data_IF_253658690066
#
_entry.id   IF_253658690066
#
_cell.length_a   1.000
_cell.length_b   1.000
_cell.length_c   1.000
_cell.angle_alpha   90.00
_cell.angle_beta   90.00
_cell.angle_gamma   90.00
#
_symmetry.space_group_name_H-M   'P 1'
#
loop_
_entity.id
_entity.type
_entity.pdbx_description
1 polymer ?
#
# COMPACT_ATOMS: atom_id res chain seq x y z
N UNK A 1 -4.75 23.29 38.49
CA UNK A 1 -5.68 23.15 39.83
C UNK A 1 -6.31 22.11 40.01
N UNK A 2 -5.59 21.46 40.93
CA UNK A 2 -6.37 20.07 41.79
C UNK A 2 -5.60 19.74 42.62
N UNK A 3 -6.22 20.10 43.82
CA UNK A 3 -5.58 19.71 45.48
C UNK A 3 -6.04 18.36 45.75
N UNK A 4 -5.24 17.34 45.72
CA UNK A 4 -5.86 15.93 46.47
C UNK A 4 -6.14 16.25 47.96
N UNK A 5 -7.06 16.38 48.52
CA UNK A 5 -7.03 16.04 50.20
C UNK A 5 -6.90 15.04 50.69
N UNK A 6 -5.65 15.20 51.70
CA UNK A 6 -5.39 14.49 52.54
C UNK A 6 -6.66 13.67 53.46
N UNK A 7 -6.64 12.64 53.63
CA UNK A 7 -7.26 11.77 54.63
C UNK A 7 -6.92 12.07 55.81
N UNK A 8 -7.53 12.43 56.94
CA UNK A 8 -7.31 12.12 58.58
C UNK A 8 -7.17 10.51 58.77
N UNK A 9 -6.38 10.79 59.41
CA UNK A 9 -5.48 9.25 60.31
C UNK A 9 -6.40 8.50 60.79
N UNK A 10 -6.54 7.40 60.48
CA UNK A 10 -7.51 6.50 61.22
C UNK A 10 -7.13 6.57 63.12
N UNK A 11 -8.37 6.40 63.58
CA UNK A 11 -8.32 6.07 65.08
C UNK A 11 -8.05 5.39 65.61
N UNK A 12 -6.47 5.76 66.23
CA UNK A 12 -6.17 4.92 67.34
C UNK A 12 -6.71 4.15 68.50
N UNK A 13 -8.15 3.66 68.45
CA UNK A 13 -8.89 3.18 69.59
C UNK A 13 -8.39 2.24 70.56
N UNK A 14 -7.32 2.59 70.86
CA UNK A 14 -5.75 2.33 72.33
C UNK A 14 -7.24 2.47 73.42
N UNK A 15 -7.83 1.03 74.33
CA UNK A 15 -8.38 1.79 75.39
C UNK A 15 -7.44 1.68 76.25
N UNK A 16 -7.34 3.21 77.00
CA UNK A 16 -6.19 4.06 77.44
C UNK A 16 -6.76 3.59 78.95
N UNK A 17 -6.57 2.62 79.67
CA UNK A 17 -7.00 2.11 81.05
C UNK A 17 -6.14 2.56 82.28
N UNK A 18 -7.01 3.13 83.25
CA UNK A 18 -6.09 3.74 84.33
C UNK A 18 -5.51 3.00 85.39
N UNK A 19 -4.26 3.18 86.27
CA UNK A 19 -3.87 2.15 86.97
C UNK A 19 -4.92 1.78 87.98
N UNK A 20 -5.22 0.39 88.14
CA UNK A 20 -5.94 0.10 89.35
C UNK A 20 -6.52 -1.24 88.34
N UNK A 21 -6.88 -0.98 86.88
CA UNK A 21 -7.34 -2.42 86.60
C UNK A 21 -6.57 -3.68 86.84
N UNK A 22 -6.93 -4.88 87.96
CA UNK A 22 -6.48 -6.08 87.27
C UNK A 22 -7.47 -6.62 86.05
N UNK A 23 -6.58 -7.75 85.67
CA UNK A 23 -7.16 -8.26 84.70
C UNK A 23 -8.52 -8.71 84.30
N UNK A 24 -9.01 -8.96 83.39
CA UNK A 24 -10.74 -9.88 83.21
C UNK A 24 -11.23 -11.16 84.56
N UNK A 25 -9.46 -11.42 84.72
CA UNK A 25 -9.34 -12.97 85.54
C UNK A 25 -9.41 -12.69 86.97
N UNK A 26 -8.49 -11.37 87.32
CA UNK A 26 -8.66 -10.90 88.55
C UNK A 26 -9.86 -10.91 89.27
N UNK A 27 -10.52 -9.83 88.00
CA UNK A 27 -12.06 -9.47 88.35
C UNK A 27 -12.65 -10.34 88.83
N UNK A 28 -13.30 -11.80 87.98
CA UNK A 28 -13.27 -12.68 87.99
C UNK A 28 -13.33 -13.71 89.03
N UNK A 29 -11.60 -13.23 89.92
CA UNK A 29 -11.05 -14.23 90.99
C UNK A 29 -11.80 -13.54 92.50
N UNK A 30 -11.58 -11.98 92.15
CA UNK A 30 -12.35 -11.04 93.25
C UNK A 30 -14.41 -11.44 93.37
N UNK A 31 -14.56 -11.22 92.27
CA UNK A 31 -16.52 -11.95 92.42
C UNK A 31 -16.36 -13.13 92.57
N UNK A 32 -15.82 -14.06 92.67
CA UNK A 32 -15.57 -15.47 93.29
C UNK A 32 -15.83 -15.61 94.80
N UNK A 33 -14.70 -14.68 94.96
CA UNK A 33 -14.53 -14.39 96.75
C UNK A 33 -15.66 -13.96 97.17
N UNK A 34 -16.63 -12.78 96.66
CA UNK A 34 -17.27 -12.00 97.08
C UNK A 34 -18.58 -13.36 96.99
N UNK A 35 -18.96 -13.80 95.91
CA UNK A 35 -19.72 -14.72 95.58
C UNK A 35 -20.10 -16.37 96.70
N UNK A 36 -18.24 -16.66 97.26
CA UNK A 36 -18.12 -17.30 98.12
C UNK A 36 -18.24 -16.72 99.49
N UNK A 37 -18.41 -15.68 99.96
CA UNK A 37 -19.15 -15.22 101.05
C UNK A 37 -20.14 -14.87 101.25
N UNK A 38 -21.22 -14.65 100.00
CA UNK A 38 -22.82 -14.64 99.86
C UNK A 38 -23.43 -16.11 99.86
N UNK A 39 -22.46 -17.39 99.33
CA UNK A 39 -22.90 -18.48 99.41
C UNK A 39 -23.06 -19.09 101.09
N UNK A 40 -21.66 -19.09 101.69
CA UNK A 40 -21.22 -19.52 103.07
C UNK A 40 -22.15 -18.68 103.45
N UNK A 41 -22.86 -17.33 103.56
CA UNK A 41 -23.94 -16.57 104.53
C UNK A 41 -25.35 -17.36 104.23
N UNK A 42 -25.52 -17.86 103.14
CA UNK A 42 -26.55 -18.71 102.59
C UNK A 42 -26.94 -19.79 103.29
N UNK A 43 -25.53 -20.68 103.16
CA UNK A 43 -25.20 -21.68 103.86
C UNK A 43 -26.15 -21.84 105.73
N UNK A 44 -25.22 -20.37 106.06
CA UNK A 44 -25.79 -20.14 107.67
C UNK A 44 -27.38 -19.98 107.81
N UNK A 45 -27.98 -19.41 106.77
CA UNK A 45 -29.53 -18.64 106.69
C UNK A 45 -30.01 -20.07 106.60
N UNK A 46 -30.04 -20.73 106.00
CA UNK A 46 -30.90 -21.79 104.85
C UNK A 46 -30.50 -23.54 105.33
N UNK A 47 -29.15 -23.73 105.89
CA UNK A 47 -28.48 -24.80 105.71
C UNK A 47 -27.98 -24.98 104.67
N UNK A 48 -26.99 -26.06 104.77
CA UNK A 48 -25.86 -26.41 103.84
C UNK A 48 -26.24 -27.15 102.66
N UNK A 49 -27.45 -27.86 102.80
CA UNK A 49 -28.33 -28.52 101.94
C UNK A 49 -28.84 -27.40 100.65
N UNK A 50 -29.06 -26.34 101.03
CA UNK A 50 -29.29 -25.21 99.94
C UNK A 50 -28.70 -24.53 98.99
N UNK A 51 -27.29 -24.56 99.83
CA UNK A 51 -26.05 -23.87 99.30
C UNK A 51 -25.21 -25.41 97.96
N UNK A 52 -25.32 -26.59 98.79
CA UNK A 52 -24.94 -27.20 98.17
C UNK A 52 -25.24 -27.91 96.96
N UNK A 53 -26.18 -27.95 96.29
CA UNK A 53 -26.56 -27.92 94.80
C UNK A 53 -26.28 -26.18 93.95
N UNK A 54 -25.88 -25.37 94.61
CA UNK A 54 -26.16 -24.22 94.27
C UNK A 54 -24.75 -23.84 93.81
N UNK A 55 -23.73 -24.28 94.63
CA UNK A 55 -21.85 -24.25 94.82
C UNK A 55 -21.57 -24.82 93.34
N UNK A 56 -21.97 -25.93 92.92
CA UNK A 56 -20.88 -26.54 91.46
C UNK A 56 -21.42 -25.52 90.47
N UNK A 57 -22.59 -25.19 90.27
CA UNK A 57 -23.43 -24.26 89.17
C UNK A 57 -23.07 -23.11 88.91
N UNK A 58 -22.96 -22.06 90.41
CA UNK A 58 -21.71 -21.24 90.42
C UNK A 58 -19.88 -21.05 89.95
N UNK A 59 -19.32 -22.12 90.55
CA UNK A 59 -17.98 -23.04 90.14
C UNK A 59 -18.24 -22.68 88.38
N UNK A 60 -18.74 -23.51 88.03
CA UNK A 60 -18.91 -24.01 86.57
C UNK A 60 -19.05 -22.79 85.95
N UNK A 61 -20.08 -21.47 86.52
CA UNK A 61 -20.27 -20.42 85.40
C UNK A 61 -18.88 -19.39 85.47
N UNK A 62 -18.52 -19.50 86.92
CA UNK A 62 -16.98 -18.72 86.77
C UNK A 62 -15.54 -19.20 86.30
N UNK A 63 -15.83 -20.77 86.01
CA UNK A 63 -14.71 -21.59 85.15
C UNK A 63 -14.75 -20.61 83.84
N UNK A 64 -16.26 -21.14 83.28
CA UNK A 64 -16.47 -20.55 81.56
C UNK A 64 -16.06 -18.88 81.97
N UNK A 65 -16.66 -18.08 82.54
CA UNK A 65 -16.11 -16.88 82.55
C UNK A 65 -14.69 -16.44 82.86
N UNK A 66 -13.61 -16.71 83.58
CA UNK A 66 -12.38 -17.34 83.44
C UNK A 66 -11.64 -17.60 82.15
N UNK A 67 -11.86 -18.77 81.23
CA UNK A 67 -11.80 -19.27 79.97
C UNK A 67 -11.82 -18.09 79.35
N UNK A 68 -13.33 -17.35 79.41
CA UNK A 68 -13.55 -16.20 78.33
C UNK A 68 -12.30 -14.92 78.37
N UNK A 69 -12.05 -14.67 79.81
CA UNK A 69 -11.42 -13.52 80.54
C UNK A 69 -10.35 -13.38 80.30
N UNK A 70 -9.28 -14.90 80.27
CA UNK A 70 -7.98 -14.85 79.78
C UNK A 70 -7.95 -14.88 78.02
N UNK A 71 -9.35 -15.31 77.15
CA UNK A 71 -9.00 -15.46 76.30
C UNK A 71 -8.19 -16.52 75.46
N UNK A 72 -8.14 -16.66 73.57
CA UNK A 72 -7.24 -18.10 73.40
C UNK A 72 -5.36 -17.68 73.79
N UNK A 73 -5.05 -18.52 74.09
CA UNK A 73 -3.58 -19.13 74.71
C UNK A 73 -2.70 -18.07 73.34
N UNK A 74 -1.86 -16.82 74.20
CA UNK A 74 -1.31 -16.20 73.64
C UNK A 74 -0.15 -16.64 72.44
N UNK A 75 0.40 -17.76 73.16
CA UNK A 75 1.63 -18.50 72.25
C UNK A 75 0.71 -18.79 70.72
N UNK A 76 -0.56 -19.01 70.91
CA UNK A 76 -1.57 -19.82 69.65
C UNK A 76 -2.34 -18.58 68.64
N UNK A 77 -2.21 -17.31 69.37
CA UNK A 77 -2.59 -15.95 68.44
C UNK A 77 -1.15 -15.60 67.83
N UNK A 78 0.13 -15.98 68.48
CA UNK A 78 1.20 -14.97 68.23
C UNK A 78 1.48 -16.03 66.79
N UNK A 79 1.49 -17.54 66.55
CA UNK A 79 1.45 -18.10 65.83
C UNK A 79 0.94 -17.77 64.47
N UNK A 80 -0.58 -17.60 64.68
CA UNK A 80 -1.32 -17.08 63.82
C UNK A 80 -1.28 -15.93 63.39
N UNK A 81 -0.86 -15.04 64.25
CA UNK A 81 0.00 -12.97 63.62
C UNK A 81 1.30 -13.49 62.53
N UNK A 82 2.12 -14.40 63.06
CA UNK A 82 3.10 -15.01 62.12
C UNK A 82 3.19 -15.47 60.94
N UNK A 83 2.06 -16.56 61.17
CA UNK A 83 1.77 -16.73 60.13
C UNK A 83 1.01 -15.89 58.92
N UNK A 84 0.27 -14.76 59.31
CA UNK A 84 -0.32 -14.13 58.50
C UNK A 84 0.46 -12.63 57.98
N UNK A 85 1.37 -12.40 58.62
CA UNK A 85 2.79 -11.72 58.37
C UNK A 85 3.53 -12.19 57.36
N UNK A 86 3.46 -13.91 57.47
CA UNK A 86 4.56 -14.33 56.26
C UNK A 86 3.83 -14.73 55.00
N UNK A 87 2.60 -14.70 55.11
CA UNK A 87 1.48 -14.57 53.74
C UNK A 87 1.38 -13.38 53.12
N UNK A 88 1.18 -12.23 54.18
CA UNK A 88 1.40 -10.89 54.03
C UNK A 88 2.89 -10.29 53.08
N UNK A 89 3.65 -11.01 53.54
CA UNK A 89 5.07 -10.83 52.76
C UNK A 89 5.35 -11.45 51.92
N UNK A 90 4.37 -12.73 51.30
CA UNK A 90 4.82 -13.08 50.38
C UNK A 90 3.93 -12.55 49.49
N UNK A 91 2.83 -12.30 49.73
CA UNK A 91 2.15 -11.29 48.72
C UNK A 91 2.46 -10.06 48.31
N UNK A 92 2.70 -9.44 49.08
CA UNK A 92 3.87 -8.01 48.88
C UNK A 92 4.84 -8.62 47.50
N UNK A 93 5.71 -9.66 47.96
CA UNK A 93 6.87 -9.91 46.76
C UNK A 93 5.93 -10.38 45.38
N UNK A 94 4.78 -11.60 45.76
CA UNK A 94 4.44 -11.29 44.31
C UNK A 94 3.84 -10.17 43.88
N UNK A 95 3.14 -9.25 44.48
CA UNK A 95 2.34 -7.72 43.86
C UNK A 95 3.19 -7.48 43.20
N UNK A 96 4.91 -7.40 44.01
CA UNK A 96 6.12 -6.25 43.24
C UNK A 96 6.85 -7.04 42.22
N UNK A 97 6.24 -8.89 42.33
CA UNK A 97 7.18 -9.05 40.81
C UNK A 97 6.28 -9.03 39.44
N UNK A 98 4.75 -8.72 40.03
CA UNK A 98 3.96 -8.77 38.75
C UNK A 98 3.78 -7.16 38.38
N UNK A 99 4.15 -6.41 39.67
CA UNK A 99 4.69 -4.62 39.09
C UNK A 99 5.74 -4.53 37.96
N UNK A 100 6.54 -5.89 38.48
CA UNK A 100 7.87 -5.24 37.34
C UNK A 100 7.50 -6.23 35.70
N UNK A 101 6.91 -7.24 36.10
CA UNK A 101 6.12 -7.97 34.71
C UNK A 101 5.64 -7.02 33.91
N UNK A 102 4.41 -6.20 34.62
CA UNK A 102 3.26 -5.19 33.95
C UNK A 102 4.43 -4.07 33.38
N UNK A 103 5.71 -3.79 34.22
CA UNK A 103 6.19 -2.38 33.65
C UNK A 103 7.20 -2.83 32.21
N UNK A 104 7.47 -4.23 32.31
CA UNK A 104 8.70 -4.61 31.44
C UNK A 104 7.60 -5.57 30.38
N UNK A 105 6.51 -6.02 30.08
CA UNK A 105 6.03 -6.16 28.83
C UNK A 105 5.79 -5.04 27.84
N UNK A 106 5.09 -3.74 28.60
CA UNK A 106 5.02 -2.35 27.67
C UNK A 106 6.22 -1.93 27.28
N UNK A 107 7.70 -2.64 27.64
CA UNK A 107 8.36 -1.68 27.02
C UNK A 107 8.91 -2.50 25.41
N UNK A 108 8.87 -3.64 25.39
CA UNK A 108 9.09 -4.38 23.91
C UNK A 108 7.76 -4.08 23.43
N UNK A 109 6.82 -3.73 24.07
CA UNK A 109 5.65 -3.41 22.93
C UNK A 109 5.87 -1.90 22.33
N UNK A 110 6.63 -0.87 22.83
CA UNK A 110 7.34 0.61 23.20
C UNK A 110 8.23 0.33 21.81
N UNK A 111 9.26 -0.91 22.34
CA UNK A 111 9.95 -0.52 20.93
C UNK A 111 9.91 -1.03 19.71
N UNK A 112 8.47 -1.95 19.73
CA UNK A 112 8.02 -2.26 18.94
C UNK A 112 7.41 -0.61 17.83
N UNK A 113 6.43 -0.28 18.71
CA UNK A 113 6.16 0.98 18.17
C UNK A 113 7.05 1.95 18.09
N UNK A 114 8.21 1.79 18.17
CA UNK A 114 9.01 3.11 17.99
C UNK A 114 9.95 2.45 16.55
N UNK A 115 9.94 1.46 16.38
CA UNK A 115 10.92 0.70 14.77
C UNK A 115 9.16 0.62 13.84
N UNK A 116 8.36 0.58 14.16
CA UNK A 116 7.10 0.92 13.70
C UNK A 116 6.84 2.09 12.80
N UNK A 117 6.80 3.13 13.75
CA UNK A 117 7.20 4.75 13.69
C UNK A 117 8.31 4.88 13.01
N UNK A 118 9.62 4.43 12.67
CA UNK A 118 10.88 4.99 12.09
C UNK A 118 10.72 4.23 10.91
N UNK A 119 10.23 3.00 10.78
CA UNK A 119 9.44 2.77 9.30
C UNK A 119 8.41 3.41 8.51
N UNK A 120 7.63 4.25 9.05
CA UNK A 120 6.94 5.04 8.80
C UNK A 120 6.91 6.41 8.30
N UNK A 121 7.92 6.50 9.49
CA UNK A 121 8.43 8.01 8.86
C UNK A 121 9.82 8.20 7.71
N UNK A 122 10.38 6.87 7.76
CA UNK A 122 11.33 6.64 6.09
C UNK A 122 10.45 6.37 5.34
N UNK A 123 9.37 5.50 5.25
CA UNK A 123 8.35 5.93 3.98
C UNK A 123 7.75 7.08 3.88
N UNK A 124 7.71 7.70 4.58
CA UNK A 124 7.05 9.44 4.44
C UNK A 124 7.83 10.20 3.74
N UNK A 125 9.21 9.91 4.35
CA UNK A 125 10.28 10.79 3.40
C UNK A 125 10.70 10.18 1.92
N UNK A 126 10.44 8.67 2.01
CA UNK A 126 10.88 7.98 0.39
C UNK A 126 9.81 8.85 -0.28
N UNK A 127 8.21 8.46 -0.05
CA UNK A 127 7.57 9.40 -0.33
C UNK A 127 7.41 11.03 -0.85
N UNK A 128 7.97 11.08 0.02
CA UNK A 128 8.58 13.20 -0.44
C UNK A 128 9.20 13.18 -1.49
N UNK A 129 10.34 12.47 -1.30
CA UNK A 129 11.53 12.54 -2.34
C UNK A 129 11.05 12.01 -3.93
N UNK A 130 10.17 11.10 -3.78
CA UNK A 130 9.58 10.51 -5.06
C UNK A 130 8.73 11.12 -5.77
N UNK A 131 8.25 12.03 -4.67
CA UNK A 131 7.08 12.70 -5.43
C UNK A 131 7.96 14.40 -5.61
N UNK A 132 8.73 14.80 -5.60
CA UNK A 132 9.77 15.95 -5.88
C UNK A 132 10.43 14.87 -7.33
N UNK A 133 10.82 13.87 -7.16
CA UNK A 133 11.55 13.13 -8.28
C UNK A 133 10.73 13.24 -9.57
N UNK A 134 9.19 12.89 -9.52
CA UNK A 134 8.07 13.19 -10.22
C UNK A 134 7.97 14.43 -10.80
N UNK A 135 7.42 15.43 -9.85
CA UNK A 135 7.48 16.59 -10.34
C UNK A 135 8.85 17.64 -11.68
N UNK A 136 10.21 17.09 -10.91
CA UNK A 136 11.17 17.67 -11.81
C UNK A 136 11.28 17.33 -13.15
N UNK A 137 10.28 16.00 -12.98
CA UNK A 137 10.48 14.84 -14.53
C UNK A 137 9.06 15.22 -15.36
N UNK A 138 8.25 15.70 -14.46
CA UNK A 138 7.38 16.31 -15.04
C UNK A 138 7.52 17.41 -15.56
N UNK A 139 8.29 18.24 -15.21
CA UNK A 139 8.47 19.79 -15.75
C UNK A 139 9.97 19.51 -16.91
N UNK A 140 10.69 18.60 -17.02
CA UNK A 140 11.65 18.26 -17.79
C UNK A 140 10.81 18.05 -18.64
N UNK A 141 9.66 17.01 -19.05
CA UNK A 141 8.98 16.40 -19.98
C UNK A 141 8.13 17.82 -20.45
N UNK A 142 7.56 18.56 -20.04
CA UNK A 142 6.88 19.67 -20.50
C UNK A 142 8.03 20.40 -21.48
N UNK A 143 8.64 21.12 -20.71
CA UNK A 143 9.85 21.69 -21.42
C UNK A 143 10.31 21.01 -22.65
N UNK A 144 10.49 19.67 -23.01
CA UNK A 144 10.63 18.88 -23.87
C UNK A 144 9.78 19.16 -25.00
N UNK A 145 8.67 18.75 -24.45
CA UNK A 145 7.21 19.25 -25.22
C UNK A 145 7.47 20.19 -25.81
N UNK A 146 7.17 21.40 -25.06
CA UNK A 146 7.32 22.81 -25.52
C UNK A 146 8.50 22.93 -26.52
N UNK A 147 9.57 22.23 -26.74
CA UNK A 147 10.90 22.35 -27.38
C UNK A 147 10.47 21.47 -28.96
N UNK A 148 10.04 20.47 -28.74
CA UNK A 148 9.20 19.85 -30.28
C UNK A 148 8.11 20.57 -30.55
N UNK A 149 6.98 21.16 -30.00
CA UNK A 149 6.19 22.51 -30.54
C UNK A 149 7.10 23.14 -30.93
N UNK A 150 7.93 24.07 -30.38
CA UNK A 150 8.24 24.83 -31.40
C UNK A 150 9.55 24.51 -32.67
N UNK A 151 9.93 22.99 -32.45
CA UNK A 151 10.62 23.02 -33.27
C UNK A 151 9.43 22.35 -34.63
N UNK A 152 8.66 21.98 -34.57
CA UNK A 152 7.52 21.50 -35.27
C UNK A 152 6.78 22.58 -35.95
N UNK A 153 6.42 24.03 -35.61
CA UNK A 153 6.29 25.58 -36.22
C UNK A 153 8.04 25.79 -37.18
N UNK A 154 8.81 25.86 -36.65
CA UNK A 154 9.65 26.12 -37.53
C UNK A 154 9.67 25.14 -39.07
N UNK A 155 9.81 23.74 -38.61
CA UNK A 155 9.72 22.65 -39.55
C UNK A 155 8.91 22.74 -40.57
N UNK A 156 7.41 23.25 -40.38
CA UNK A 156 6.29 23.89 -40.95
C UNK A 156 6.54 25.09 -41.94
N UNK A 157 7.21 26.33 -41.13
CA UNK A 157 7.79 27.65 -42.07
C UNK A 157 8.76 26.88 -43.17
N UNK A 158 9.89 26.09 -42.72
CA UNK A 158 10.71 25.97 -43.78
C UNK A 158 10.32 24.68 -44.75
N UNK A 159 9.39 24.01 -44.09
CA UNK A 159 8.97 23.30 -45.77
C UNK A 159 7.70 24.82 -46.64
N UNK A 160 7.14 25.07 -45.97
CA UNK A 160 6.52 26.67 -46.32
C UNK A 160 7.09 27.37 -47.61
N UNK A 161 8.73 27.99 -46.82
CA UNK A 161 9.76 28.63 -47.49
C UNK A 161 10.05 27.96 -48.61
N UNK A 162 10.49 26.47 -48.86
CA UNK A 162 10.72 25.21 -49.79
C UNK A 162 10.12 25.27 -50.73
N UNK A 163 8.81 25.00 -50.40
CA UNK A 163 7.38 25.10 -51.47
C UNK A 163 7.26 26.69 -52.23
N UNK A 164 7.47 27.60 -51.89
CA UNK A 164 7.30 29.20 -52.39
C UNK A 164 8.77 29.19 -53.02
N UNK A 165 10.07 28.86 -52.90
CA UNK A 165 10.75 28.65 -53.72
C UNK A 165 10.88 27.80 -54.72
N UNK A 166 10.46 26.55 -55.03
CA UNK A 166 10.09 25.86 -56.07
C UNK A 166 9.46 26.08 -56.92
N UNK A 167 8.33 26.73 -55.93
CA UNK A 167 6.95 27.28 -56.85
C UNK A 167 7.76 28.84 -57.95
N UNK A 168 8.76 29.55 -56.97
CA UNK A 168 9.36 30.57 -57.93
C UNK A 168 10.09 29.90 -58.89
N UNK A 169 10.81 29.11 -58.87
CA UNK A 169 11.18 28.67 -59.76
C UNK A 169 11.29 27.52 -60.99
N UNK A 170 10.06 26.83 -60.69
CA UNK A 170 8.70 26.86 -62.10
C UNK A 170 8.73 28.19 -62.55
N UNK A 171 7.93 29.33 -61.87
CA UNK A 171 7.25 29.82 -62.54
C UNK A 171 8.50 30.66 -63.32
N UNK A 172 9.89 30.83 -63.29
CA UNK A 172 11.24 31.41 -63.28
C UNK A 172 11.38 30.49 -64.75
N UNK A 173 11.29 29.23 -64.72
CA UNK A 173 12.01 28.32 -65.74
C UNK A 173 10.49 28.26 -66.43
N UNK A 174 9.24 28.26 -66.61
CA UNK A 174 8.37 28.40 -67.32
C UNK A 174 8.22 29.82 -68.46
N UNK A 175 8.84 30.71 -67.57
CA UNK A 175 9.17 32.49 -68.47
C UNK A 175 10.05 32.49 -69.42
N UNK A 176 10.80 31.25 -68.88
CA UNK A 176 12.24 31.27 -70.04
C UNK A 176 11.66 30.81 -71.11
N UNK A 177 11.36 29.44 -70.86
CA UNK A 177 10.23 28.78 -72.04
C UNK A 177 9.36 29.44 -73.01
N UNK A 178 8.62 30.41 -72.51
CA UNK A 178 7.80 31.77 -73.04
C UNK A 178 8.69 32.49 -74.04
N UNK A 179 9.86 32.79 -73.50
CA UNK A 179 10.71 33.37 -74.06
C UNK A 179 11.62 32.68 -75.17
N UNK A 180 11.74 31.58 -75.22
CA UNK A 180 12.53 30.71 -75.97
C UNK A 180 11.82 30.46 -77.37
N UNK A 181 9.97 30.55 -76.99
CA UNK A 181 9.58 29.29 -78.16
C UNK A 181 9.34 30.66 -79.38
N UNK A 182 8.97 32.06 -79.02
CA UNK A 182 9.87 33.14 -80.14
C UNK A 182 10.66 33.17 -80.70
N UNK A 183 12.09 32.90 -80.12
CA UNK A 183 13.51 32.50 -80.40
C UNK A 183 13.45 31.83 -81.40
N UNK A 184 13.42 30.60 -81.35
CA UNK A 184 13.31 29.55 -81.88
C UNK A 184 12.43 29.36 -83.04
N UNK A 185 11.02 29.67 -82.96
CA UNK A 185 10.28 30.11 -83.87
C UNK A 185 10.95 31.26 -85.41
N UNK A 186 11.81 32.39 -84.71
CA UNK A 186 12.27 33.18 -85.57
C UNK A 186 13.38 32.53 -86.10
N UNK A 187 14.33 31.33 -85.92
CA UNK A 187 15.32 30.82 -85.67
C UNK A 187 15.27 29.95 -86.80
N UNK A 188 14.23 29.39 -86.74
CA UNK A 188 13.74 28.04 -87.81
C UNK A 188 12.99 28.58 -88.74
N UNK A 189 12.45 30.25 -88.83
CA UNK A 189 12.12 30.57 -90.12
C UNK A 189 13.23 31.17 -91.12
N UNK A 190 14.19 31.68 -89.61
CA UNK A 190 15.67 32.18 -90.87
C UNK A 190 16.34 30.69 -91.41
N UNK A 191 16.28 29.39 -90.69
CA UNK A 191 16.79 28.31 -91.23
C UNK A 191 15.93 27.50 -92.60
N UNK A 192 14.85 27.57 -92.59
CA UNK A 192 14.45 27.49 -93.56
C UNK A 192 14.48 27.97 -95.06
N UNK A 193 14.32 29.64 -94.70
CA UNK A 193 14.98 30.50 -96.11
C UNK A 193 16.43 30.15 -96.29
N UNK A 194 17.09 29.72 -95.63
CA UNK A 194 18.14 28.92 -95.50
C UNK A 194 19.06 27.84 -96.23
N UNK A 195 17.82 27.03 -95.58
CA UNK A 195 18.02 25.18 -96.18
C UNK A 195 17.89 24.58 -97.89
N UNK A 196 18.29 25.74 -98.53
CA UNK A 196 18.17 25.77 -99.97
C UNK A 196 18.81 24.67 -101.13
N UNK A 197 19.94 24.46 -99.94
CA UNK A 197 21.19 23.44 -101.21
C UNK A 197 22.07 22.40 -100.13
N UNK A 198 22.07 21.18 -100.78
CA UNK A 198 23.67 20.50 -100.35
C UNK A 198 23.36 18.99 -100.08
N UNK A 199 24.03 18.31 -100.99
CA UNK A 199 24.05 17.04 -100.93
C UNK A 199 25.62 16.42 -101.20
N UNK A 200 26.25 15.32 -100.88
CA UNK A 200 25.72 14.50 -100.65
C UNK A 200 27.10 14.32 -99.05
N UNK A 201 26.76 12.64 -98.36
CA UNK A 201 27.65 11.82 -98.06
C UNK A 201 28.84 11.81 -98.02
N UNK A 202 29.62 11.65 -96.27
CA UNK A 202 30.71 10.76 -96.19
C UNK A 202 30.70 10.06 -94.84
N UNK A 203 31.02 8.34 -95.00
CA UNK A 203 31.34 7.42 -93.98
C UNK A 203 31.48 7.41 -92.67
N UNK A 204 30.79 6.60 -92.18
CA UNK A 204 31.53 5.68 -90.87
C UNK A 204 33.04 5.70 -90.95
N UNK A 205 34.26 5.06 -89.94
CA UNK A 205 34.18 4.55 -89.15
C UNK A 205 33.51 4.07 -87.67
N UNK A 206 33.20 3.02 -87.02
CA UNK A 206 33.34 2.41 -86.21
C UNK A 206 34.67 2.96 -85.01
N UNK A 207 35.15 2.73 -83.61
CA UNK A 207 35.12 1.76 -82.57
C UNK A 207 34.73 2.62 -81.30
N UNK A 208 34.70 1.83 -80.52
CA UNK A 208 34.41 1.99 -78.77
C UNK A 208 35.44 1.99 -77.71
N UNK A 209 35.32 3.04 -76.86
CA UNK A 209 35.68 2.00 -75.47
C UNK A 209 34.70 2.52 -74.28
N UNK A 210 34.41 1.96 -72.80
CA UNK A 210 33.16 2.54 -71.80
C UNK A 210 33.79 3.59 -71.56
N UNK A 211 32.66 3.87 -70.42
CA UNK A 211 32.12 3.20 -69.31
C UNK A 211 30.74 4.00 -68.87
N UNK A 212 30.16 3.71 -67.83
CA UNK A 212 29.12 3.72 -66.77
C UNK A 212 28.21 5.15 -66.90
N UNK A 213 26.81 5.03 -66.78
CA UNK A 213 26.08 6.13 -65.84
C UNK A 213 24.89 5.94 -66.93
N UNK A 214 23.60 5.80 -65.43
CA UNK A 214 22.56 6.34 -66.24
C UNK A 214 22.23 6.49 -64.24
N UNK A 215 20.55 7.55 -64.81
CA UNK A 215 19.50 7.35 -65.55
C UNK A 215 18.83 8.87 -66.29
N UNK A 216 18.14 8.97 -66.93
CA UNK A 216 17.08 9.75 -66.94
C UNK A 216 15.94 9.39 -67.97
N UNK A 217 14.46 9.33 -67.47
CA UNK A 217 12.88 9.95 -68.37
C UNK A 217 13.17 11.63 -68.13
N UNK A 218 11.91 12.01 -68.98
CA UNK A 218 10.53 11.11 -68.85
C UNK A 218 10.20 10.99 -70.53
N UNK A 219 8.87 10.79 -71.24
CA UNK A 219 7.53 11.54 -70.92
C UNK A 219 6.67 10.63 -71.72
N UNK A 220 5.34 11.28 -71.40
CA UNK A 220 4.41 9.85 -72.05
C UNK A 220 3.37 11.45 -72.13
N UNK A 221 2.50 11.02 -73.93
CA UNK A 221 1.01 11.28 -73.52
C UNK A 221 -0.05 10.62 -74.15
N UNK A 222 -0.47 9.87 -73.59
CA UNK A 222 -2.59 9.57 -73.65
C UNK A 222 -2.33 9.30 -75.08
N UNK A 223 -3.16 7.93 -75.03
CA UNK A 223 -3.95 7.16 -76.23
C UNK A 223 -4.56 5.80 -76.60
N UNK A 224 -5.36 5.52 -75.89
CA UNK A 224 -6.41 4.61 -75.25
C UNK A 224 -5.88 2.95 -75.95
N UNK A 225 -6.07 1.86 -75.31
CA UNK A 225 -6.78 0.87 -75.31
C UNK A 225 -6.66 -0.24 -73.73
N UNK A 226 -7.62 -1.03 -73.87
CA UNK A 226 -7.79 -2.10 -72.67
C UNK A 226 -7.51 -3.26 -72.04
N UNK A 227 -6.74 -3.29 -71.22
CA UNK A 227 -6.92 -4.87 -69.97
C UNK A 227 -6.36 -5.91 -70.51
N UNK A 228 -6.44 -6.84 -70.30
CA UNK A 228 -6.47 -7.43 -68.74
C UNK A 228 -5.17 -7.86 -67.93
N UNK A 229 -4.82 -8.15 -66.56
CA UNK A 229 -3.47 -8.44 -66.10
C UNK A 229 -3.44 -8.52 -64.43
N UNK A 230 -4.28 -8.46 -63.63
CA UNK A 230 -4.33 -9.01 -62.10
C UNK A 230 -4.12 -10.51 -61.99
N UNK A 231 -3.09 -10.44 -61.15
CA UNK A 231 -3.29 -12.00 -60.49
C UNK A 231 -3.93 -10.78 -58.76
N UNK A 232 -5.37 -10.52 -58.66
CA UNK A 232 -6.09 -10.72 -57.98
C UNK A 232 -6.37 -11.89 -56.19
N UNK A 233 -5.73 -11.94 -55.59
CA UNK A 233 -5.47 -12.79 -54.23
C UNK A 233 -4.68 -12.08 -53.17
N UNK A 234 -5.18 -10.78 -52.83
CA UNK A 234 -5.00 -10.60 -51.27
C UNK A 234 -5.43 -9.24 -50.99
N UNK A 235 -5.83 -9.22 -49.62
CA UNK A 235 -7.05 -8.01 -49.31
C UNK A 235 -7.07 -6.90 -49.52
N UNK A 236 -7.30 -6.08 -50.62
CA UNK A 236 -7.03 -5.15 -50.92
C UNK A 236 -8.55 -4.38 -50.61
N UNK A 237 -7.99 -4.24 -48.74
CA UNK A 237 -9.15 -3.50 -47.72
C UNK A 237 -9.04 -1.42 -48.10
N UNK A 238 -9.27 -1.28 -48.89
CA UNK A 238 -9.35 -0.08 -49.97
C UNK A 238 -10.25 0.92 -48.50
N UNK A 239 -9.91 1.57 -47.98
CA UNK A 239 -10.51 1.90 -46.56
C UNK A 239 -10.69 3.57 -47.14
N UNK A 240 -11.76 4.09 -46.43
CA UNK A 240 -11.84 5.77 -46.77
C UNK A 240 -10.90 6.59 -45.91
N UNK A 241 -9.86 7.23 -45.91
CA UNK A 241 -9.31 8.27 -44.74
C UNK A 241 -9.96 8.45 -43.68
N UNK A 242 -10.88 8.48 -43.84
CA UNK A 242 -11.75 9.01 -42.37
C UNK A 242 -11.93 7.67 -41.64
N UNK A 243 -12.47 6.61 -42.50
CA UNK A 243 -12.15 5.27 -41.81
C UNK A 243 -11.17 4.57 -41.14
N UNK A 244 -9.83 5.47 -42.10
CA UNK A 244 -8.36 4.56 -40.98
C UNK A 244 -8.42 5.44 -39.75
N UNK A 245 -8.67 6.70 -39.79
CA UNK A 245 -8.57 7.80 -38.48
C UNK A 245 -9.10 7.27 -37.76
N UNK A 246 -10.60 7.21 -37.94
CA UNK A 246 -11.52 6.28 -37.31
C UNK A 246 -10.85 4.93 -36.47
N UNK A 247 -10.78 4.12 -37.02
CA UNK A 247 -9.82 2.57 -37.07
C UNK A 247 -8.22 2.47 -36.22
N UNK A 248 -7.73 4.29 -36.49
CA UNK A 248 -6.73 4.51 -35.63
C UNK A 248 -6.98 5.06 -33.79
N UNK A 249 -7.73 5.50 -33.94
CA UNK A 249 -8.26 5.84 -32.76
C UNK A 249 -9.04 4.80 -32.25
N UNK A 250 -10.04 4.41 -32.75
CA UNK A 250 -10.44 2.84 -31.98
C UNK A 250 -8.92 2.02 -31.26
N UNK A 251 -7.94 2.15 -32.54
CA UNK A 251 -6.65 0.91 -31.70
C UNK A 251 -6.43 1.78 -31.22
N UNK A 252 -6.01 3.15 -30.65
CA UNK A 252 -5.57 3.34 -29.43
C UNK A 252 -6.08 3.26 -27.99
N UNK A 253 -7.94 3.63 -27.95
CA UNK A 253 -8.93 3.65 -27.27
C UNK A 253 -8.48 2.10 -26.92
N UNK A 254 -8.64 1.05 -27.58
CA UNK A 254 -8.61 -0.24 -27.36
C UNK A 254 -7.14 -1.00 -26.15
N UNK A 255 -5.94 -0.14 -27.01
CA UNK A 255 -4.77 -0.03 -26.55
C UNK A 255 -4.81 0.53 -25.26
N UNK A 256 -5.05 1.31 -24.85
CA UNK A 256 -5.01 1.97 -23.41
C UNK A 256 -6.13 1.45 -22.72
N UNK A 257 -7.40 0.39 -23.02
CA UNK A 257 -7.99 -0.13 -22.33
C UNK A 257 -7.39 -1.35 -21.67
N UNK A 258 -6.73 -1.98 -22.85
CA UNK A 258 -6.01 -2.97 -22.56
C UNK A 258 -4.46 -2.81 -21.96
N UNK A 259 -4.19 -1.34 -21.41
CA UNK A 259 -3.28 -0.98 -20.31
C UNK A 259 -3.95 -0.98 -19.28
N UNK A 260 -4.95 -0.39 -19.10
CA UNK A 260 -5.54 -0.34 -17.78
C UNK A 260 -6.20 -2.01 -17.48
N UNK A 261 -6.95 -2.98 -18.11
CA UNK A 261 -7.29 -3.88 -17.85
C UNK A 261 -6.05 -4.69 -17.05
N UNK A 262 -5.15 -4.76 -17.55
CA UNK A 262 -3.68 -5.35 -16.90
C UNK A 262 -3.91 -5.01 -15.70
N UNK A 263 -3.50 -3.54 -15.91
CA UNK A 263 -3.36 -3.09 -14.01
C UNK A 263 -4.46 -3.16 -13.31
N UNK A 264 -5.87 -3.73 -13.71
CA UNK A 264 -6.49 -3.49 -12.78
C UNK A 264 -6.20 -5.46 -12.75
N UNK A 265 -6.34 -6.47 -13.39
CA UNK A 265 -5.88 -7.75 -13.09
C UNK A 265 -4.38 -7.73 -12.52
N UNK A 266 -3.28 -7.22 -12.26
CA UNK A 266 -2.47 -6.96 -11.36
C UNK A 266 -2.61 -6.59 -10.30
N UNK A 267 -4.01 -5.32 -10.00
CA UNK A 267 -4.44 -5.13 -8.89
C UNK A 267 -5.16 -6.11 -7.89
N UNK A 268 -6.38 -6.74 -8.78
CA UNK A 268 -6.62 -8.33 -8.13
C UNK A 268 -6.12 -9.31 -7.28
N UNK A 269 -4.63 -9.25 -8.69
CA UNK A 269 -3.93 -10.63 -8.26
C UNK A 269 -2.90 -10.26 -7.08
N UNK A 270 -2.87 -9.69 -6.55
CA UNK A 270 -1.88 -8.52 -5.35
C UNK A 270 -2.83 -8.69 -4.19
N UNK A 271 -4.00 -8.11 -4.66
CA UNK A 271 -5.18 -8.09 -3.46
C UNK A 271 -5.45 -9.78 -2.78
N UNK A 272 -6.01 -10.47 -3.57
CA UNK A 272 -5.85 -12.03 -3.11
C UNK A 272 -4.92 -12.77 -2.50
N UNK A 273 -3.85 -12.20 -2.53
CA UNK A 273 -2.45 -12.68 -1.91
C UNK A 273 -2.20 -11.66 -0.54
N UNK A 274 -2.81 -10.40 -0.90
CA UNK A 274 -2.31 -9.60 0.66
C UNK A 274 -3.52 -9.77 1.45
N UNK A 275 -4.64 -10.28 1.15
CA UNK A 275 -5.92 -10.93 2.21
C UNK A 275 -6.12 -12.15 2.48
N UNK A 276 -4.85 -12.70 2.07
CA UNK A 276 -4.45 -14.49 1.97
C UNK A 276 -5.38 -15.34 2.29
N UNK A 277 -6.49 -14.82 1.04
CA UNK A 277 -7.81 -16.24 0.99
C UNK A 277 -7.43 -16.78 0.15
N UNK A 278 -6.13 -17.03 -0.78
CA UNK A 278 -5.78 -17.82 -1.54
C UNK A 278 -4.20 -17.74 -1.14
N UNK A 279 -3.50 -19.42 -1.56
CA UNK A 279 -2.08 -19.61 -1.56
C UNK A 279 -1.87 -19.43 -2.70
N UNK A 280 -0.61 -18.57 -3.27
CA UNK A 280 0.30 -18.23 -3.81
C UNK A 280 0.45 -19.11 -4.93
N UNK A 281 0.59 -20.19 -4.81
CA UNK A 281 0.87 -21.36 -5.95
C UNK A 281 -0.48 -21.58 -6.43
N UNK A 282 -1.31 -21.86 -5.54
CA UNK A 282 -2.61 -21.75 -6.83
C UNK A 282 -3.14 -20.48 -7.64
N UNK A 283 -3.10 -19.13 -7.26
CA UNK A 283 -3.13 -17.71 -7.75
C UNK A 283 -2.12 -17.73 -8.96
N UNK A 284 -1.05 -18.56 -8.61
CA UNK A 284 -0.25 -18.39 -9.98
C UNK A 284 -0.44 -20.06 -11.39
N UNK A 285 -0.79 -20.97 -10.48
CA UNK A 285 -1.85 -21.76 -11.50
C UNK A 285 -3.28 -21.27 -11.83
N UNK A 286 -3.86 -20.45 -11.57
CA UNK A 286 -4.76 -19.93 -12.33
C UNK A 286 -4.24 -18.85 -13.66
N UNK A 287 -3.12 -18.13 -12.75
CA UNK A 287 -3.01 -17.33 -13.88
C UNK A 287 -2.31 -18.01 -15.41
N UNK A 288 -2.09 -19.15 -15.01
CA UNK A 288 -1.41 -20.42 -16.21
C UNK A 288 -2.55 -21.15 -16.54
N UNK A 289 -3.76 -21.22 -16.14
CA UNK A 289 -5.18 -21.84 -16.11
C UNK A 289 -5.57 -20.72 -17.40
N UNK A 290 -5.27 -19.28 -16.69
CA UNK A 290 -6.39 -18.32 -17.60
C UNK A 290 -5.20 -17.88 -18.73
N UNK A 291 -3.89 -17.91 -18.62
CA UNK A 291 -3.20 -17.48 -20.42
C UNK A 291 -3.76 -18.56 -21.42
N UNK A 292 -3.94 -20.02 -20.47
CA UNK A 292 -4.07 -21.24 -21.72
C UNK A 292 -5.45 -20.87 -22.16
N UNK A 293 -6.50 -20.78 -21.36
CA UNK A 293 -7.66 -20.46 -21.81
C UNK A 293 -7.69 -19.21 -22.85
N UNK A 294 -7.45 -17.91 -22.59
CA UNK A 294 -7.05 -16.82 -23.22
C UNK A 294 -6.11 -17.40 -24.63
N UNK A 295 -5.37 -17.81 -24.46
CA UNK A 295 -5.02 -18.52 -26.31
C UNK A 295 -6.06 -19.20 -26.38
N UNK A 296 -6.24 -20.25 -26.24
CA UNK A 296 -7.82 -20.85 -27.24
C UNK A 296 -8.75 -19.88 -27.78
N UNK A 297 -9.61 -19.27 -26.56
CA UNK A 297 -10.38 -18.32 -26.91
C UNK A 297 -9.81 -17.25 -28.07
N UNK A 298 -8.20 -16.69 -27.58
CA UNK A 298 -8.11 -15.99 -28.63
C UNK A 298 -8.20 -15.92 -30.23
N UNK A 299 -7.56 -17.26 -29.81
CA UNK A 299 -6.95 -17.96 -31.47
C UNK A 299 -8.52 -18.14 -32.50
N UNK A 300 -9.53 -18.60 -31.63
CA UNK A 300 -11.15 -18.95 -32.36
C UNK A 300 -11.47 -17.29 -32.82
N UNK A 301 -11.49 -16.55 -31.93
CA UNK A 301 -11.59 -14.92 -31.87
C UNK A 301 -11.34 -14.27 -32.89
N UNK A 302 -10.35 -14.46 -33.39
CA UNK A 302 -9.38 -14.23 -34.29
C UNK A 302 -8.96 -15.12 -35.94
N UNK A 303 -9.52 -16.95 -35.92
CA UNK A 303 -9.22 -16.97 -36.95
C UNK A 303 -7.96 -17.99 -36.93
N UNK A 304 -7.11 -18.01 -35.77
CA UNK A 304 -5.91 -18.81 -35.77
C UNK A 304 -6.53 -19.97 -35.64
N UNK A 305 -5.79 -21.11 -36.67
CA UNK A 305 -5.53 -22.22 -36.25
C UNK A 305 -4.67 -23.24 -34.69
N UNK A 306 -5.42 -23.57 -34.21
CA UNK A 306 -5.43 -23.94 -32.51
C UNK A 306 -4.35 -24.99 -33.29
N UNK A 307 -3.07 -24.68 -32.91
CA UNK A 307 -1.81 -25.65 -33.03
C UNK A 307 -1.96 -26.27 -31.54
N UNK A 308 -1.55 -27.45 -31.95
CA UNK A 308 -2.00 -28.55 -30.95
C UNK A 308 -0.80 -28.14 -29.96
N UNK A 309 -1.07 -27.84 -28.72
CA UNK A 309 0.02 -28.23 -28.09
C UNK A 309 0.35 -29.40 -27.09
N UNK A 310 1.38 -30.01 -27.31
CA UNK A 310 1.32 -31.52 -26.85
C UNK A 310 1.29 -31.70 -25.57
N UNK A 311 1.04 -32.97 -25.26
CA UNK A 311 1.00 -33.56 -23.66
C UNK A 311 2.03 -33.68 -23.31
#
# INVERSE_FOLDING_TARGET
>A
METRKAVPGVHSCGPRVAPGSGTAAELVYHLAGALGTELKELARRFGPEAAARLVPLVVRTLELLEKAAVGPDPDSLQVSAQQAEAELRRLREENERLRRELRSGPQEERALLRQLKEVTDRQRDELRAHNRDLLQRSQETEALQEQLQRLLLVNAELRHKLAAVEAQLRAARDRESERELPRQGVVELARDQAGGAGYEQRQEPERAAADAGAPGTPEDPAGALQQPGRPSKAGQCSFSREELEQILQERNELKANVFLLKEELAYFQRELLTDHRVPGLLVEAMKVAVKKQRKKIKAKMLGIPEEAESR
#
